data_IF_589617228955
#
_entry.id   IF_589617228955
#
_cell.length_a   1.000
_cell.length_b   1.000
_cell.length_c   1.000
_cell.angle_alpha   90.00
_cell.angle_beta   90.00
_cell.angle_gamma   90.00
#
_symmetry.space_group_name_H-M   'P 1'
#
loop_
_entity.id
_entity.type
_entity.pdbx_description
1 polymer ?
#
# COMPACT_ATOMS: atom_id res chain seq x y z
N UNK A 1 -12.51 -15.38 1.27
CA UNK A 1 -11.54 -15.97 0.45
C UNK A 1 -10.88 -15.25 -0.50
N UNK A 2 -9.55 -14.53 -0.33
CA UNK A 2 -8.25 -14.13 -0.45
C UNK A 2 -7.88 -14.35 -1.27
N UNK A 3 -8.01 -13.81 -2.78
CA UNK A 3 -6.69 -14.82 -3.63
C UNK A 3 -6.00 -13.31 -3.87
N UNK A 4 -4.96 -14.09 -4.10
CA UNK A 4 -3.47 -13.56 -4.64
C UNK A 4 -3.08 -13.64 -5.77
N UNK A 5 -2.60 -12.53 -6.74
CA UNK A 5 -1.80 -12.79 -7.92
C UNK A 5 -1.00 -13.63 -8.15
N UNK A 6 -0.88 -13.96 -9.23
CA UNK A 6 0.62 -15.09 -9.83
C UNK A 6 0.58 -15.33 -11.17
N UNK A 7 1.91 -15.34 -11.39
CA UNK A 7 2.26 -15.64 -12.37
C UNK A 7 3.30 -17.25 -13.11
N UNK A 8 2.78 -18.11 -11.34
CA UNK A 8 3.15 -19.38 -11.52
C UNK A 8 2.63 -20.28 -12.91
N UNK A 9 1.31 -20.31 -13.19
CA UNK A 9 0.65 -20.91 -13.99
C UNK A 9 1.12 -20.62 -15.76
N UNK A 10 1.37 -19.79 -16.15
CA UNK A 10 2.20 -19.67 -17.30
C UNK A 10 2.54 -17.96 -17.44
N UNK A 11 1.89 -17.88 -19.13
CA UNK A 11 2.03 -15.98 -19.19
C UNK A 11 1.03 -15.01 -19.18
N UNK A 12 -0.19 -15.58 -18.39
CA UNK A 12 -1.00 -14.65 -18.06
C UNK A 12 -0.80 -14.73 -16.47
N UNK A 13 -1.35 -13.27 -15.90
CA UNK A 13 -1.68 -12.95 -14.43
C UNK A 13 -2.73 -13.39 -14.38
N UNK A 14 -2.61 -14.44 -13.19
CA UNK A 14 -4.73 -14.84 -12.65
C UNK A 14 -4.10 -14.61 -10.89
N UNK A 15 -6.08 -14.31 -10.79
CA UNK A 15 -5.74 -13.88 -9.13
C UNK A 15 -6.49 -15.42 -8.70
N UNK A 16 -5.88 -16.51 -8.39
CA UNK A 16 -6.44 -17.71 -8.17
C UNK A 16 -5.94 -18.97 -7.49
N UNK A 17 -5.09 -18.16 -6.20
CA UNK A 17 -3.84 -18.46 -5.32
C UNK A 17 -4.60 -18.34 -3.98
N UNK A 18 -4.47 -19.04 -3.16
CA UNK A 18 -5.11 -18.77 -1.70
C UNK A 18 -4.15 -18.59 -0.87
N UNK A 19 -2.64 -18.61 -0.62
CA UNK A 19 -1.68 -18.43 -0.50
C UNK A 19 -0.77 -17.58 -1.10
N UNK A 20 -0.15 -16.79 -0.47
CA UNK A 20 0.98 -15.76 -0.97
C UNK A 20 2.37 -16.93 -0.81
N UNK A 21 3.20 -17.03 -1.70
CA UNK A 21 4.15 -17.71 -2.11
C UNK A 21 5.61 -16.46 -2.69
N UNK A 22 6.37 -16.88 -3.17
CA UNK A 22 7.31 -15.76 -3.91
C UNK A 22 6.62 -15.54 -5.07
N UNK A 23 5.97 -16.13 -6.02
CA UNK A 23 4.98 -16.54 -7.21
C UNK A 23 3.95 -15.74 -7.22
N UNK A 24 3.77 -15.02 -5.82
CA UNK A 24 2.67 -14.33 -5.71
C UNK A 24 3.50 -12.63 -5.42
N UNK A 25 4.24 -12.65 -5.55
CA UNK A 25 5.40 -11.14 -4.65
C UNK A 25 5.35 -10.70 -5.67
N UNK A 26 5.58 -9.34 -6.31
CA UNK A 26 5.43 -8.11 -7.26
C UNK A 26 6.69 -6.74 -6.73
N UNK A 27 7.43 -6.76 -7.55
CA UNK A 27 7.90 -5.35 -7.47
C UNK A 27 7.24 -4.25 -8.06
N UNK A 28 7.03 -3.48 -7.10
CA UNK A 28 6.21 -2.01 -7.35
C UNK A 28 7.73 -1.20 -8.02
N UNK A 29 7.68 -0.58 -9.27
CA UNK A 29 9.05 0.04 -9.61
C UNK A 29 8.03 1.20 -10.24
N UNK A 30 8.59 2.48 -9.35
CA UNK A 30 8.24 3.51 -9.74
C UNK A 30 8.50 4.70 -10.99
N UNK A 31 7.81 4.83 -11.54
CA UNK A 31 8.51 5.72 -13.17
C UNK A 31 8.06 7.70 -12.60
N UNK A 32 9.20 8.41 -12.63
CA UNK A 32 8.89 9.35 -11.90
C UNK A 32 8.75 10.59 -13.11
N UNK A 33 9.15 10.05 -14.20
CA UNK A 33 9.02 11.28 -15.37
C UNK A 33 7.06 10.88 -16.06
N UNK A 34 6.71 9.38 -15.66
CA UNK A 34 5.17 9.63 -15.38
C UNK A 34 4.20 9.61 -14.64
N UNK A 35 4.83 9.38 -13.56
CA UNK A 35 4.20 9.16 -12.11
C UNK A 35 3.33 7.55 -12.49
N UNK A 36 3.47 6.65 -13.25
CA UNK A 36 3.00 5.60 -12.95
C UNK A 36 3.90 4.34 -12.56
N UNK A 37 3.74 3.45 -12.59
CA UNK A 37 4.13 1.91 -11.36
C UNK A 37 4.40 0.52 -13.01
N UNK A 38 5.47 0.87 -12.42
CA UNK A 38 6.00 -1.15 -13.50
C UNK A 38 6.13 -2.29 -12.26
N UNK A 39 4.98 -3.21 -12.48
CA UNK A 39 4.89 -4.45 -11.70
C UNK A 39 5.67 -5.34 -12.21
N UNK A 40 6.80 -6.07 -11.53
CA UNK A 40 7.90 -7.07 -11.62
C UNK A 40 7.62 -8.11 -10.93
N UNK A 41 7.45 -9.08 -11.68
CA UNK A 41 7.54 -10.49 -10.97
C UNK A 41 9.15 -10.85 -10.50
N UNK A 42 9.02 -12.34 -9.55
CA UNK A 42 10.23 -12.41 -9.45
C UNK A 42 11.11 -13.36 -10.93
N UNK A 43 10.25 -13.67 -12.02
CA UNK A 43 11.85 -13.91 -13.22
C UNK A 43 11.79 -12.42 -14.43
N UNK A 44 12.03 -11.56 -13.17
CA UNK A 44 12.38 -10.11 -14.24
C UNK A 44 11.45 -10.56 -15.19
N UNK A 45 9.78 -10.65 -15.68
CA UNK A 45 9.08 -9.77 -15.68
C UNK A 45 8.29 -9.00 -15.60
N UNK A 46 7.53 -8.08 -16.59
CA UNK A 46 6.81 -7.10 -16.06
C UNK A 46 5.50 -7.39 -16.47
N UNK A 47 4.58 -6.90 -16.11
CA UNK A 47 3.28 -6.89 -16.58
C UNK A 47 3.08 -5.99 -17.15
N UNK A 48 2.53 -6.40 -18.81
CA UNK A 48 1.72 -5.87 -19.95
C UNK A 48 0.64 -5.77 -19.80
N UNK A 49 0.04 -4.68 -20.47
CA UNK A 49 -0.86 -4.82 -21.52
C UNK A 49 -1.00 -5.39 -22.79
N UNK A 50 -1.49 -6.43 -22.89
CA UNK A 50 -1.20 -7.35 -24.48
C UNK A 50 -2.16 -7.13 -25.32
N UNK A 51 -2.46 -7.62 -26.93
CA UNK A 51 -3.72 -7.44 -27.21
C UNK A 51 -4.44 -8.00 -26.77
N UNK A 52 -6.16 -7.34 -27.22
CA UNK A 52 -7.29 -8.18 -26.49
C UNK A 52 -7.61 -7.48 -25.32
N UNK A 53 -6.23 -6.46 -24.89
CA UNK A 53 -6.66 -6.17 -23.26
C UNK A 53 -6.23 -6.96 -21.59
N UNK A 54 -5.58 -7.88 -22.35
CA UNK A 54 -5.11 -9.07 -21.22
C UNK A 54 -3.89 -8.79 -20.51
N UNK A 55 -3.95 -8.71 -19.65
CA UNK A 55 -2.22 -8.81 -18.46
C UNK A 55 -1.64 -9.74 -18.62
N UNK A 56 -0.85 -9.81 -19.13
CA UNK A 56 0.59 -11.03 -18.92
C UNK A 56 1.71 -10.62 -18.74
N UNK A 57 2.65 -11.48 -18.41
CA UNK A 57 3.86 -11.25 -17.09
C UNK A 57 5.23 -11.70 -18.57
N UNK A 58 5.26 -11.38 -19.64
CA UNK A 58 5.96 -12.09 -20.66
C UNK A 58 7.13 -10.65 -21.12
N UNK A 59 7.13 -9.36 -20.79
CA UNK A 59 8.34 -8.53 -21.29
C UNK A 59 9.30 -8.81 -20.02
N UNK A 60 10.18 -8.69 -20.75
CA UNK A 60 11.77 -8.14 -19.95
C UNK A 60 11.93 -6.31 -20.03
N UNK A 61 11.41 -6.38 -20.58
CA UNK A 61 11.43 -4.70 -21.30
C UNK A 61 10.42 -3.62 -20.81
N UNK A 62 10.96 -2.54 -20.27
CA UNK A 62 9.80 -1.42 -19.69
C UNK A 62 9.38 -0.85 -21.13
N UNK A 63 8.09 -0.39 -20.98
CA UNK A 63 6.91 -0.20 -22.57
C UNK A 63 6.10 0.90 -21.55
N UNK A 64 5.47 1.78 -22.44
CA UNK A 64 4.15 2.17 -22.15
C UNK A 64 3.06 1.40 -21.55
N UNK A 65 3.41 0.02 -22.13
CA UNK A 65 2.26 -0.97 -22.20
C UNK A 65 2.35 -1.75 -20.45
N UNK A 66 3.40 -1.30 -19.93
CA UNK A 66 4.29 -2.17 -19.04
C UNK A 66 3.64 -0.86 -17.76
N UNK A 67 3.61 0.30 -18.13
CA UNK A 67 2.90 1.75 -16.95
C UNK A 67 1.77 1.13 -16.18
N UNK A 68 1.20 1.49 -15.11
CA UNK A 68 -0.27 1.11 -14.58
C UNK A 68 -0.25 2.21 -13.62
N UNK A 69 -0.99 3.05 -13.77
CA UNK A 69 -1.51 4.48 -12.46
C UNK A 69 -2.13 3.33 -11.70
N UNK A 70 -2.35 3.53 -10.17
CA UNK A 70 -2.60 3.28 -8.87
C UNK A 70 -3.44 4.21 -8.31
N UNK A 71 -4.92 3.37 -8.51
CA UNK A 71 -5.78 4.66 -8.08
C UNK A 71 -6.19 3.95 -6.53
N UNK A 72 -5.74 4.84 -5.78
CA UNK A 72 -6.09 4.57 -4.32
C UNK A 72 -7.67 4.38 -3.85
N UNK A 73 -8.43 4.03 -3.23
CA UNK A 73 -10.26 3.83 -3.20
C UNK A 73 -10.25 4.10 -1.21
N UNK A 74 -11.06 4.77 -1.46
CA UNK A 74 -11.68 4.85 0.54
C UNK A 74 -11.87 3.86 1.40
N UNK A 75 -12.50 2.28 0.53
CA UNK A 75 -12.67 1.59 1.35
C UNK A 75 -10.80 0.84 1.92
N UNK A 76 -10.04 1.32 1.53
CA UNK A 76 -8.28 0.53 1.60
C UNK A 76 -7.98 0.12 0.03
N UNK A 77 -8.68 -0.41 -0.63
CA UNK A 77 -8.31 -1.04 -1.99
C UNK A 77 -7.76 -0.39 -3.33
N UNK A 78 -7.19 -0.83 -3.93
CA UNK A 78 -6.43 0.24 -5.24
C UNK A 78 -7.10 -1.11 -6.53
N UNK A 79 -7.19 0.09 -7.63
CA UNK A 79 -7.51 0.42 -8.68
C UNK A 79 -5.97 0.12 -9.22
N UNK A 80 -6.32 -0.89 -10.79
CA UNK A 80 -4.87 -0.10 -11.74
C UNK A 80 -5.25 0.49 -12.97
N UNK A 81 -5.22 1.27 -13.46
CA UNK A 81 -5.61 2.14 -14.71
C UNK A 81 -4.14 1.28 -15.64
N UNK A 82 -4.84 0.70 -16.68
CA UNK A 82 -3.17 0.16 -18.07
C UNK A 82 -3.69 1.48 -18.97
N UNK A 83 -2.81 1.25 -19.80
CA UNK A 83 -1.89 2.19 -20.84
C UNK A 83 -2.91 2.68 -21.57
N UNK A 84 -4.48 1.54 -22.14
CA UNK A 84 -5.57 1.87 -22.84
C UNK A 84 -6.64 2.67 -22.38
N UNK A 85 -6.24 3.70 -20.78
CA UNK A 85 -7.18 4.33 -20.26
C UNK A 85 -8.21 3.26 -19.52
N UNK A 86 -8.17 2.01 -19.39
CA UNK A 86 -9.25 1.35 -18.74
C UNK A 86 -8.80 0.34 -17.59
N UNK A 87 -9.53 0.45 -16.83
CA UNK A 87 -9.11 -0.06 -15.07
C UNK A 87 -9.28 -1.82 -15.32
N UNK A 88 -7.93 -2.50 -14.51
CA UNK A 88 -8.01 -4.33 -14.43
C UNK A 88 -9.06 -4.93 -13.88
N UNK A 89 -8.99 -5.43 -14.75
CA UNK A 89 -10.37 -6.41 -13.69
C UNK A 89 -10.18 -8.03 -13.59
N UNK A 90 -10.40 -8.81 -12.68
CA UNK A 90 -10.70 -9.93 -12.98
C UNK A 90 -11.87 -10.78 -13.21
N UNK A 91 -11.58 -11.68 -14.07
CA UNK A 91 -12.67 -12.52 -14.52
C UNK A 91 -13.27 -13.43 -14.06
N UNK A 92 -13.87 -14.21 -14.25
CA UNK A 92 -13.91 -15.41 -13.14
C UNK A 92 -13.61 -16.77 -12.94
N UNK A 93 -12.27 -16.84 -14.65
CA UNK A 93 -11.37 -17.97 -14.72
C UNK A 93 -10.04 -17.14 -14.13
N UNK A 94 -9.78 -15.97 -12.86
CA UNK A 94 -8.96 -15.48 -12.67
C UNK A 94 -8.03 -14.56 -13.26
N UNK A 95 -7.94 -14.92 -14.83
CA UNK A 95 -7.67 -14.09 -16.01
C UNK A 95 -7.52 -12.79 -15.45
N UNK A 96 -6.35 -11.51 -15.78
CA UNK A 96 -6.74 -10.40 -15.39
C UNK A 96 -6.77 -9.50 -16.93
N UNK A 97 -7.67 -8.37 -17.25
CA UNK A 97 -7.87 -7.66 -18.43
C UNK A 97 -8.17 -6.53 -17.84
N UNK A 98 -7.97 -5.41 -18.99
CA UNK A 98 -7.86 -4.22 -18.86
C UNK A 98 -9.22 -3.39 -19.60
N UNK A 99 -10.23 -3.85 -19.73
CA UNK A 99 -11.54 -3.62 -20.60
C UNK A 99 -12.71 -2.90 -19.33
N UNK A 100 -12.39 -2.29 -18.12
CA UNK A 100 -13.53 -1.51 -17.55
C UNK A 100 -13.33 0.30 -17.98
N UNK A 101 -14.25 0.85 -18.23
CA UNK A 101 -14.51 2.21 -17.85
C UNK A 101 -14.58 2.73 -16.56
N UNK A 102 -15.02 2.06 -15.25
CA UNK A 102 -15.10 2.07 -14.27
C UNK A 102 -14.23 1.06 -13.52
N UNK A 103 -14.25 2.01 -11.84
CA UNK A 103 -14.04 0.91 -10.73
C UNK A 103 -15.34 0.22 -10.73
N UNK A 104 -15.32 -1.14 -10.71
CA UNK A 104 -15.89 -1.97 -10.27
C UNK A 104 -15.72 -2.74 -9.44
N UNK A 105 -16.94 -3.85 -8.55
CA UNK A 105 -15.85 -4.64 -7.19
C UNK A 105 -14.91 -5.65 -8.05
N UNK A 106 -15.00 -6.43 -9.37
CA UNK A 106 -14.36 -7.19 -9.91
C UNK A 106 -12.38 -6.17 -10.42
N UNK A 107 -12.94 -4.76 -10.07
CA UNK A 107 -11.20 -4.01 -10.22
C UNK A 107 -10.87 -3.89 -8.99
N UNK A 108 -11.21 -4.11 -8.04
CA UNK A 108 -10.56 -3.87 -6.73
C UNK A 108 -9.81 -4.99 -6.08
N UNK A 109 -8.63 -4.50 -5.73
CA UNK A 109 -7.40 -4.89 -5.46
C UNK A 109 -7.14 -4.72 -3.81
N UNK A 110 -6.88 -5.07 -3.31
CA UNK A 110 -6.03 -4.96 -1.88
C UNK A 110 -4.71 -5.09 -1.87
N UNK A 111 -3.75 -4.18 -1.34
CA UNK A 111 -2.30 -4.06 -1.42
C UNK A 111 -1.35 -4.41 0.15
N UNK A 112 -1.05 -5.15 -0.02
CA UNK A 112 0.40 -6.05 0.92
C UNK A 112 1.52 -5.69 0.77
N UNK A 113 2.15 -4.85 2.08
CA UNK A 113 3.49 -4.44 1.99
C UNK A 113 4.07 -5.50 2.54
N UNK A 114 4.70 -7.01 1.66
CA UNK A 114 5.20 -7.79 2.21
C UNK A 114 6.50 -7.73 2.52
N UNK A 115 7.93 -6.46 2.18
CA UNK A 115 8.91 -6.97 2.46
C UNK A 115 9.56 -5.71 3.48
N UNK A 116 8.23 -5.47 4.56
CA UNK A 116 8.70 -4.66 5.69
C UNK A 116 7.70 -4.94 6.95
N UNK A 117 7.94 -6.41 7.50
CA UNK A 117 7.43 -6.50 8.59
C UNK A 117 7.70 -5.77 10.22
N UNK A 118 8.66 -4.39 9.65
CA UNK A 118 9.20 -3.22 10.50
C UNK A 118 9.28 -2.17 9.61
N UNK A 119 8.68 -1.37 10.39
CA UNK A 119 8.96 -0.03 9.69
C UNK A 119 9.51 0.96 10.87
N UNK A 120 10.28 1.73 9.94
CA UNK A 120 10.57 3.39 10.81
C UNK A 120 9.94 4.76 9.74
N UNK A 121 8.95 5.33 10.47
CA UNK A 121 8.42 6.07 10.00
C UNK A 121 9.27 7.48 9.90
N UNK A 122 9.28 8.43 8.79
CA UNK A 122 9.87 9.91 8.96
C UNK A 122 9.02 10.96 7.61
N UNK A 123 9.17 11.62 8.69
CA UNK A 123 8.29 13.03 7.55
C UNK A 123 9.48 14.27 8.02
N UNK A 124 9.01 15.10 6.93
CA UNK A 124 9.31 16.51 7.23
C UNK A 124 10.09 17.19 8.49
N UNK A 125 9.47 16.44 9.30
CA UNK A 125 10.10 17.34 10.77
C UNK A 125 10.90 16.61 11.76
N UNK A 126 11.67 14.91 11.29
CA UNK A 126 11.70 14.00 12.08
C UNK A 126 11.10 12.82 11.79
N UNK A 127 11.61 12.05 12.40
CA UNK A 127 10.71 10.34 12.95
C UNK A 127 10.25 10.39 13.84
N UNK A 128 9.19 9.40 13.45
CA UNK A 128 8.30 8.88 14.81
C UNK A 128 8.69 8.33 15.55
N UNK A 129 8.53 9.16 16.69
CA UNK A 129 8.59 8.08 18.18
C UNK A 129 8.22 8.65 19.28
N UNK A 130 8.65 7.68 20.32
CA UNK A 130 7.60 8.33 21.79
C UNK A 130 8.39 9.85 22.13
N UNK A 131 6.76 10.31 22.90
CA UNK A 131 7.26 12.07 23.54
C UNK A 131 8.65 11.77 24.74
N UNK A 132 8.33 10.99 24.87
CA UNK A 132 9.39 10.71 26.10
C UNK A 132 9.42 9.15 26.25
N UNK A 133 11.03 8.28 26.81
CA UNK A 133 11.03 7.08 27.56
C UNK A 133 10.25 6.53 28.13
N UNK A 134 9.26 7.60 28.76
CA UNK A 134 8.24 6.22 29.97
C UNK A 134 6.78 7.11 29.05
N UNK A 135 6.59 7.60 27.87
CA UNK A 135 5.45 8.48 27.68
C UNK A 135 4.99 7.15 26.48
N UNK A 136 3.76 7.46 26.34
CA UNK A 136 3.09 6.30 24.88
C UNK A 136 2.60 6.95 24.00
N UNK A 137 2.79 8.50 24.49
CA UNK A 137 1.87 10.12 23.14
C UNK A 137 3.46 9.27 22.52
N UNK A 138 3.30 9.25 20.72
CA UNK A 138 3.73 9.80 19.64
C UNK A 138 3.96 11.06 18.93
N UNK A 139 4.92 11.12 18.83
CA UNK A 139 5.72 12.42 17.98
C UNK A 139 6.21 12.13 17.08
N UNK A 140 6.54 13.28 16.07
CA UNK A 140 6.57 13.25 14.65
C UNK A 140 8.35 13.65 14.10
N UNK A 141 8.58 14.87 15.16
CA UNK A 141 9.67 16.01 15.08
C UNK A 141 10.67 15.39 16.19
N UNK A 142 11.02 13.84 15.93
CA UNK A 142 12.09 13.29 16.83
C UNK A 142 13.33 13.35 16.15
N UNK A 143 14.21 13.43 16.87
CA UNK A 143 15.90 13.04 15.96
C UNK A 143 16.17 11.16 15.86
N UNK A 144 15.58 10.59 17.44
CA UNK A 144 15.46 9.28 17.27
C UNK A 144 14.50 8.82 16.54
N UNK A 145 14.35 7.26 15.78
CA UNK A 145 13.05 6.55 15.73
C UNK A 145 12.83 5.72 16.97
N UNK A 146 11.43 5.32 16.90
CA UNK A 146 11.19 3.95 17.44
C UNK A 146 10.65 3.14 16.15
N UNK A 147 11.12 1.59 16.64
CA UNK A 147 10.79 0.54 15.53
C UNK A 147 9.09 0.02 15.24
N UNK A 148 8.68 0.17 14.81
CA UNK A 148 7.34 -0.19 14.59
C UNK A 148 7.39 -1.28 13.68
N UNK A 149 6.50 -2.48 14.70
CA UNK A 149 6.37 -3.64 14.17
C UNK A 149 5.25 -3.59 12.99
N UNK A 150 5.15 -4.24 12.01
CA UNK A 150 3.52 -4.68 10.92
C UNK A 150 2.99 -5.79 10.94
N UNK A 151 1.95 -5.68 11.96
CA UNK A 151 1.11 -6.42 11.57
C UNK A 151 -0.13 -7.09 10.83
N UNK A 152 0.03 -8.23 9.77
CA UNK A 152 -0.79 -8.37 8.92
C UNK A 152 -2.44 -8.04 9.20
N UNK A 153 -3.83 -7.43 8.86
CA UNK A 153 -4.73 -8.00 8.98
C UNK A 153 -5.36 -8.54 7.38
N UNK A 154 -7.29 -8.19 7.25
CA UNK A 154 -7.22 -8.85 6.15
C UNK A 154 -7.85 -7.72 5.22
N UNK A 155 -7.98 -7.94 3.93
CA UNK A 155 -8.47 -7.12 2.73
C UNK A 155 -7.65 -5.93 3.04
N UNK A 156 -6.06 -5.88 3.14
CA UNK A 156 -4.80 -5.48 2.72
C UNK A 156 -5.13 -4.19 4.35
N UNK A 157 -5.87 -4.57 5.28
CA UNK A 157 -5.47 -4.12 6.29
C UNK A 157 -4.16 -4.24 7.23
N UNK A 158 -3.52 -3.47 8.01
CA UNK A 158 -2.02 -3.82 8.93
C UNK A 158 -2.64 -2.87 10.40
N UNK A 159 -1.65 -3.43 11.19
CA UNK A 159 -1.08 -3.07 12.75
C UNK A 159 -0.30 -2.54 12.94
N UNK A 160 -0.28 -1.29 13.93
CA UNK A 160 1.27 -1.10 13.97
C UNK A 160 1.01 -1.12 15.43
N UNK A 161 2.16 -2.25 15.67
CA UNK A 161 2.66 -2.47 17.10
C UNK A 161 4.38 -1.99 17.47
N UNK A 162 3.73 -1.29 18.73
CA UNK A 162 5.65 -0.33 19.40
C UNK A 162 6.17 -1.80 19.61
N UNK A 163 7.68 -1.72 19.71
CA UNK A 163 8.81 -2.45 20.59
C UNK A 163 8.12 -2.82 22.32
N UNK A 164 7.48 -2.08 22.54
CA UNK A 164 6.70 -2.42 23.76
C UNK A 164 5.46 -3.12 24.11
N UNK A 165 4.94 -4.01 22.88
CA UNK A 165 4.25 -5.12 22.52
C UNK A 165 3.32 -4.18 22.59
N UNK A 166 2.35 -3.15 22.60
CA UNK A 166 1.32 -2.43 22.14
C UNK A 166 0.98 -1.93 21.10
N UNK A 167 -0.29 -1.93 20.75
CA UNK A 167 -0.57 -0.98 19.40
C UNK A 167 -0.51 0.24 19.59
N UNK A 168 -0.59 0.87 18.31
CA UNK A 168 -0.83 2.33 18.01
C UNK A 168 -2.60 2.43 18.16
N UNK A 169 -2.76 3.58 18.34
CA UNK A 169 -4.22 3.70 18.93
C UNK A 169 -4.34 5.35 18.73
N UNK A 170 -5.41 5.85 18.38
CA UNK A 170 -5.82 6.95 18.07
C UNK A 170 -6.98 7.31 19.38
N UNK A 171 -5.78 8.80 19.88
CA UNK A 171 -6.10 9.21 21.24
C UNK A 171 -6.52 10.51 20.87
N UNK A 172 -6.99 11.31 21.97
CA UNK A 172 -8.34 12.64 21.76
C UNK A 172 -6.67 13.77 21.82
N UNK A 173 -5.21 13.33 22.16
CA UNK A 173 -4.10 13.87 21.71
C UNK A 173 -3.48 14.04 20.66
N UNK A 174 -3.36 12.68 19.81
CA UNK A 174 -2.62 12.33 18.91
C UNK A 174 -2.94 10.91 18.70
N UNK A 175 -1.94 10.31 18.27
CA UNK A 175 -1.16 9.26 18.39
C UNK A 175 -0.85 8.60 19.43
N UNK A 176 -1.03 7.35 20.19
CA UNK A 176 -0.16 6.85 21.22
C UNK A 176 0.17 5.39 20.97
N UNK A 177 1.32 4.74 21.80
CA UNK A 177 1.19 3.26 21.71
C UNK A 177 1.17 2.89 23.26
N UNK A 178 -0.65 2.50 23.40
CA UNK A 178 -0.61 1.98 24.56
C UNK A 178 -1.92 1.17 24.42
N UNK A 179 -2.39 0.48 23.16
CA UNK A 179 -3.71 -0.09 22.56
C UNK A 179 -3.15 -1.62 23.01
N UNK A 180 -4.18 -2.13 24.07
CA UNK A 180 -4.37 -3.42 24.00
C UNK A 180 -4.58 -4.43 22.96
N UNK A 181 -5.96 -3.75 21.93
CA UNK A 181 -6.26 -4.28 20.68
C UNK A 181 -5.43 -3.67 19.78
N UNK A 182 -5.67 -4.17 18.35
CA UNK A 182 -5.29 -3.87 17.38
C UNK A 182 -6.25 -3.02 16.61
N UNK A 183 -5.82 -1.81 16.24
CA UNK A 183 -6.17 -0.55 15.01
C UNK A 183 -6.27 -0.64 13.73
N UNK A 184 -6.75 -1.05 13.20
CA UNK A 184 -6.77 -0.80 11.49
C UNK A 184 -5.93 0.35 10.93
N UNK A 185 -5.17 0.59 9.98
CA UNK A 185 -5.08 0.92 9.00
C UNK A 185 -4.77 0.88 7.60
N UNK A 186 -4.59 1.54 6.51
CA UNK A 186 -4.22 1.39 5.30
C UNK A 186 -3.01 1.82 4.91
N UNK A 187 -2.01 1.54 4.24
CA UNK A 187 -0.57 2.13 3.78
C UNK A 187 -1.28 2.59 2.08
N UNK A 188 -1.07 3.45 1.68
CA UNK A 188 -1.00 4.17 0.62
C UNK A 188 0.10 4.09 -0.37
N UNK A 189 1.46 3.33 -1.30
CA UNK A 189 2.05 3.91 -2.14
C UNK A 189 2.26 5.29 -2.56
N UNK A 190 2.92 6.47 -2.37
CA UNK A 190 2.64 7.48 -3.40
C UNK A 190 3.71 7.38 -4.35
N UNK A 191 5.35 7.56 -3.84
CA UNK A 191 6.79 7.89 -4.89
C UNK A 191 7.61 6.37 -3.63
N UNK A 192 8.24 6.27 -5.14
CA UNK A 192 9.66 5.60 -3.92
C UNK A 192 9.92 5.60 -2.98
N UNK A 193 9.84 4.43 -1.81
CA UNK A 193 10.02 4.57 -0.37
C UNK A 193 9.00 5.71 1.00
N UNK A 194 7.84 6.26 -0.20
CA UNK A 194 7.16 7.03 0.88
C UNK A 194 5.42 6.69 0.50
N UNK A 195 4.81 6.32 1.57
CA UNK A 195 3.28 6.10 1.73
C UNK A 195 2.24 7.18 2.47
N UNK A 196 1.06 7.43 2.28
CA UNK A 196 0.93 7.48 3.12
C UNK A 196 -0.01 6.57 4.06
N UNK A 197 -0.51 7.01 5.06
CA UNK A 197 -1.43 6.40 6.15
C UNK A 197 -2.76 6.76 6.08
N UNK A 198 -3.86 5.71 6.00
CA UNK A 198 -5.24 6.19 6.44
C UNK A 198 -6.15 4.84 7.37
N UNK A 199 -6.81 5.74 8.25
CA UNK A 199 -7.95 4.58 8.78
C UNK A 199 -8.65 4.23 8.37
N UNK A 200 -9.38 3.60 8.57
CA UNK A 200 -10.74 2.56 8.39
C UNK A 200 -11.79 3.56 8.14
N UNK A 201 -12.29 4.73 8.92
CA UNK A 201 -12.97 5.48 8.70
C UNK A 201 -12.65 6.48 7.10
N UNK A 202 -11.91 6.81 6.43
CA UNK A 202 -11.29 7.48 5.35
C UNK A 202 -10.11 8.02 6.10
N UNK A 203 -9.51 8.70 6.62
CA UNK A 203 -9.22 9.85 7.05
C UNK A 203 -7.29 9.53 7.06
N UNK A 204 -7.06 10.49 6.83
CA UNK A 204 -5.61 10.23 6.51
C UNK A 204 -4.81 10.99 7.92
N UNK A 205 -3.61 10.15 7.87
CA UNK A 205 -2.93 10.33 9.05
C UNK A 205 -2.03 11.88 8.83
N UNK A 206 -2.12 12.46 9.64
CA UNK A 206 -1.44 14.17 9.10
C UNK A 206 -0.47 14.70 10.34
N UNK A 207 0.61 15.02 10.05
CA UNK A 207 1.49 15.82 10.91
C UNK A 207 1.39 17.16 11.46
N UNK A 208 1.07 17.64 12.59
CA UNK A 208 1.12 19.04 12.83
C UNK A 208 2.05 20.00 13.39
N UNK A 209 2.45 20.97 12.77
CA UNK A 209 3.17 21.99 13.00
C UNK A 209 3.98 21.48 14.62
N UNK A 210 3.08 20.87 15.66
CA UNK A 210 4.10 20.68 16.86
C UNK A 210 4.72 19.67 17.04
N UNK A 211 4.64 18.50 15.87
CA UNK A 211 5.27 17.28 15.76
C UNK A 211 4.24 16.00 16.07
N UNK A 212 2.61 16.81 16.91
CA UNK A 212 1.45 15.76 17.30
C UNK A 212 1.38 15.28 15.92
N UNK A 213 0.80 14.13 15.40
CA UNK A 213 0.11 13.72 14.68
C UNK A 213 -1.04 13.06 14.30
N UNK A 214 -2.33 13.05 13.83
CA UNK A 214 -3.41 12.59 14.26
C UNK A 214 -4.18 12.50 12.60
N UNK A 215 -5.43 11.81 12.55
CA UNK A 215 -6.54 11.31 11.20
C UNK A 215 -7.04 12.75 11.48
N UNK A 216 -7.62 13.52 10.54
CA UNK A 216 -8.47 14.29 10.24
C UNK A 216 -8.89 14.67 8.77
N UNK A 217 -8.32 14.37 7.88
CA UNK A 217 -8.62 14.98 6.29
C UNK A 217 -8.89 13.63 5.64
N UNK A 218 -10.20 13.71 4.75
CA UNK A 218 -9.87 12.64 3.85
C UNK A 218 -9.10 12.89 2.60
N UNK A 219 -9.26 14.26 2.78
CA UNK A 219 -8.16 15.14 1.32
C UNK A 219 -6.72 14.61 1.47
N UNK A 220 -6.02 13.75 0.23
CA UNK A 220 -5.29 13.08 -0.25
C UNK A 220 -4.36 14.40 -0.15
N UNK A 221 -4.13 15.79 -0.35
CA UNK A 221 -3.51 16.52 -0.95
C UNK A 221 -2.99 17.54 0.60
N UNK A 222 -3.73 16.69 1.91
CA UNK A 222 -3.41 17.04 3.40
C UNK A 222 -2.09 16.07 4.10
N UNK A 223 -2.20 14.96 3.43
CA UNK A 223 -1.85 13.72 4.12
C UNK A 223 0.02 14.23 4.27
N UNK A 224 -0.24 13.49 5.31
CA UNK A 224 1.84 12.97 5.23
C UNK A 224 2.25 12.46 4.98
N UNK A 225 3.18 12.51 3.87
CA UNK A 225 3.76 11.13 2.88
C UNK A 225 4.95 10.97 4.07
N UNK A 226 5.15 9.89 4.47
CA UNK A 226 5.63 8.74 5.08
C UNK A 226 7.35 8.27 4.66
N UNK A 227 8.58 8.29 4.80
CA UNK A 227 9.08 7.79 4.67
C UNK A 227 9.69 6.57 5.44
N UNK A 228 9.52 5.49 4.43
CA UNK A 228 9.62 4.28 4.88
C UNK A 228 10.70 2.90 4.98
#
# INVERSE_FOLDING_TARGET
MEFFFSSCAGVDVTANQDEASDHETFQLEFDTCTRRWYIRTMKDKYWTLETACGIQAISDKRSSNALFELTWLECGSVAFRANNGKYVTIKKSGHLFANCESIEDNAKFFFELVNRPVLVLKCEQGFVGSKSGSSTALECNKASYDVIHVEKGTNGVVFFKGSNGKYWKISSSGMSCDGESPEGFYLQLVEPSRLCIKNMEGSYLVAEKNGVFRFGSSDFEQATQWEY
#
